data_IF_289584265458
#
_entry.id   IF_289584265458
#
_cell.length_a   1.000
_cell.length_b   1.000
_cell.length_c   1.000
_cell.angle_alpha   90.00
_cell.angle_beta   90.00
_cell.angle_gamma   90.00
#
_symmetry.space_group_name_H-M   'P 1'
#
loop_
_entity.id
_entity.type
_entity.pdbx_description
1 polymer ?
#
# COMPACT_ATOMS: atom_id res chain seq x y z
N UNK A 1 -14.39 7.95 -41.55
CA UNK A 1 -14.53 6.49 -40.58
C UNK A 1 -14.56 6.25 -39.12
N UNK A 2 -15.39 6.80 -38.34
CA UNK A 2 -15.65 7.15 -36.72
C UNK A 2 -14.95 5.79 -36.33
N UNK A 3 -13.83 5.07 -35.90
CA UNK A 3 -13.56 3.98 -35.31
C UNK A 3 -14.60 3.60 -33.77
N UNK A 4 -15.34 3.01 -33.72
CA UNK A 4 -16.32 2.25 -32.66
C UNK A 4 -14.73 2.12 -31.65
N UNK A 5 -15.21 2.74 -30.59
CA UNK A 5 -14.76 2.60 -29.00
C UNK A 5 -15.42 1.09 -28.62
N UNK A 6 -14.43 0.18 -28.69
CA UNK A 6 -14.88 -0.72 -28.05
C UNK A 6 -15.42 -0.97 -26.41
N UNK A 7 -16.33 -1.25 -26.33
CA UNK A 7 -16.50 -0.78 -25.05
C UNK A 7 -16.03 -1.15 -23.56
N UNK A 8 -15.24 -0.51 -22.57
CA UNK A 8 -14.47 -0.89 -21.58
C UNK A 8 -14.63 -2.11 -20.78
N UNK A 9 -14.13 -2.65 -20.89
CA UNK A 9 -14.24 -4.09 -19.94
C UNK A 9 -14.02 -4.20 -18.03
N UNK A 10 -15.04 -4.93 -17.86
CA UNK A 10 -14.56 -4.65 -16.19
C UNK A 10 -12.99 -5.00 -15.99
N UNK A 11 -12.37 -5.74 -16.97
CA UNK A 11 -10.71 -6.04 -16.88
C UNK A 11 -10.05 -4.77 -16.65
N UNK A 12 -10.31 -3.90 -17.75
CA UNK A 12 -9.79 -2.76 -18.33
C UNK A 12 -10.22 -2.10 -16.93
N UNK A 13 -11.02 -1.92 -16.61
CA UNK A 13 -11.62 -1.01 -15.13
C UNK A 13 -10.36 -1.28 -13.83
N UNK A 14 -10.30 -2.68 -13.76
CA UNK A 14 -9.55 -3.30 -12.62
C UNK A 14 -7.69 -2.88 -12.97
N UNK A 15 -7.75 -3.14 -14.38
CA UNK A 15 -6.60 -2.69 -14.77
C UNK A 15 -5.95 -1.75 -14.64
N UNK A 16 -6.64 -0.38 -15.22
CA UNK A 16 -6.54 1.07 -14.82
C UNK A 16 -6.72 1.52 -13.30
N UNK A 17 -7.72 1.26 -12.52
CA UNK A 17 -7.21 1.22 -11.29
C UNK A 17 -6.22 0.79 -10.51
N UNK A 18 -5.49 -0.32 -11.00
CA UNK A 18 -4.04 -0.83 -10.34
C UNK A 18 -3.08 0.12 -10.53
N UNK A 19 -3.09 0.89 -11.85
CA UNK A 19 -2.17 1.41 -12.71
C UNK A 19 -2.06 3.16 -11.86
N UNK A 20 -3.54 3.28 -11.39
CA UNK A 20 -3.20 4.73 -10.79
C UNK A 20 -3.24 4.39 -9.48
N UNK A 21 -3.59 3.33 -8.80
CA UNK A 21 -3.13 3.08 -7.51
C UNK A 21 -1.22 2.70 -7.22
N UNK A 22 -1.25 1.87 -8.09
CA UNK A 22 0.44 1.54 -7.97
C UNK A 22 1.32 3.01 -8.51
N UNK A 23 1.34 3.98 -9.31
CA UNK A 23 1.60 4.92 -9.70
C UNK A 23 1.73 5.44 -8.32
N UNK A 24 0.55 6.19 -7.80
CA UNK A 24 0.86 7.01 -6.59
C UNK A 24 0.90 6.53 -5.69
N UNK A 25 1.23 5.60 -5.29
CA UNK A 25 1.85 5.20 -4.67
C UNK A 25 3.04 5.01 -4.28
N UNK A 26 4.03 5.13 -5.40
CA UNK A 26 5.45 5.27 -5.73
C UNK A 26 5.73 6.56 -5.66
N UNK A 27 4.67 7.38 -6.10
CA UNK A 27 4.87 9.03 -5.82
C UNK A 27 5.13 9.05 -4.58
N UNK A 28 4.01 8.95 -3.96
CA UNK A 28 3.41 9.15 -2.31
C UNK A 28 4.72 8.73 -1.47
N UNK A 29 4.96 7.83 -1.64
CA UNK A 29 6.58 6.91 -0.98
C UNK A 29 7.46 7.82 -1.02
N UNK A 30 8.18 8.05 -2.32
CA UNK A 30 9.06 8.88 -2.51
C UNK A 30 9.00 10.24 -2.27
N UNK A 31 7.37 10.83 -1.76
CA UNK A 31 7.60 12.19 -1.37
C UNK A 31 7.48 12.11 0.45
N UNK A 32 7.12 11.04 0.40
CA UNK A 32 7.27 10.83 2.03
C UNK A 32 8.26 10.25 2.57
N UNK A 33 9.76 10.76 1.49
CA UNK A 33 11.26 10.20 2.04
C UNK A 33 11.47 9.01 2.36
N UNK A 34 10.36 8.08 1.89
CA UNK A 34 10.92 6.35 2.02
C UNK A 34 12.24 5.90 1.02
N UNK A 35 12.62 4.78 1.48
CA UNK A 35 13.52 3.97 0.47
C UNK A 35 12.54 3.69 -0.73
N UNK A 36 13.70 3.63 -1.80
CA UNK A 36 12.78 2.64 -2.96
C UNK A 36 12.29 1.39 -2.73
N UNK A 37 10.75 1.11 -3.62
CA UNK A 37 10.07 0.59 -2.97
C UNK A 37 10.56 -1.37 -3.74
N UNK A 38 10.44 -2.02 -2.96
CA UNK A 38 10.75 -3.36 -3.90
C UNK A 38 8.97 -4.10 -3.79
N UNK A 39 8.79 -5.03 -4.77
CA UNK A 39 7.71 -5.94 -5.41
C UNK A 39 7.48 -5.88 -3.77
N UNK A 40 7.39 -6.41 -3.07
CA UNK A 40 7.23 -7.51 -1.52
C UNK A 40 6.35 -6.13 -0.50
N UNK A 41 7.49 -5.11 -0.68
CA UNK A 41 6.64 -3.88 0.00
C UNK A 41 5.45 -2.78 -0.68
N UNK A 42 5.84 -2.92 -2.09
CA UNK A 42 4.43 -2.93 -2.91
C UNK A 42 3.29 -3.04 -2.69
N UNK A 43 2.75 -4.54 -2.49
CA UNK A 43 1.88 -5.62 -2.24
C UNK A 43 1.55 -5.32 -0.74
N UNK A 44 3.07 -5.01 0.42
CA UNK A 44 2.42 -4.71 1.92
C UNK A 44 1.20 -3.65 1.37
N UNK A 45 2.10 -2.41 1.38
CA UNK A 45 1.27 -1.22 0.87
C UNK A 45 0.23 -0.98 0.73
N UNK A 46 0.05 -1.70 -0.55
CA UNK A 46 -1.16 -2.62 -1.20
C UNK A 46 -2.06 -2.42 -0.40
N UNK A 47 -1.84 -3.94 0.15
CA UNK A 47 -2.71 -4.67 1.24
C UNK A 47 -2.86 -3.27 2.54
N UNK A 48 -1.97 -2.48 2.73
CA UNK A 48 -2.72 -1.77 4.46
C UNK A 48 -3.35 -0.91 3.53
N UNK A 49 -2.97 0.38 2.46
CA UNK A 49 -3.95 0.66 2.09
C UNK A 49 -6.01 0.41 1.48
N UNK A 50 -5.75 -0.74 0.66
CA UNK A 50 -7.01 -1.39 0.57
C UNK A 50 -7.88 -1.59 1.99
N UNK A 51 -7.31 -2.00 3.29
CA UNK A 51 -7.60 -2.31 4.42
C UNK A 51 -8.10 -1.16 5.30
N UNK A 52 -7.40 0.13 4.75
CA UNK A 52 -7.92 1.69 5.37
C UNK A 52 -8.57 2.59 4.57
N UNK A 53 -8.61 2.21 3.39
CA UNK A 53 -9.28 3.05 2.01
C UNK A 53 -11.03 3.73 3.07
N UNK A 54 -11.62 2.79 3.64
CA UNK A 54 -13.11 3.76 3.83
C UNK A 54 -12.70 4.00 4.91
N UNK A 55 -11.47 4.26 5.58
CA UNK A 55 -11.97 5.55 6.57
C UNK A 55 -11.57 6.70 6.13
N UNK A 56 -10.63 7.11 4.75
CA UNK A 56 -10.83 7.92 3.91
C UNK A 56 -12.17 7.98 3.32
N UNK A 57 -13.26 7.56 3.21
CA UNK A 57 -14.20 7.09 2.33
C UNK A 57 -13.92 7.34 0.85
N UNK A 58 -12.74 6.25 0.71
CA UNK A 58 -12.02 5.37 -0.93
C UNK A 58 -12.82 4.59 -0.80
N UNK A 59 -12.97 3.82 -1.77
CA UNK A 59 -13.81 2.64 -2.08
C UNK A 59 -12.70 1.75 -2.87
N UNK A 60 -12.25 0.23 -1.51
CA UNK A 60 -11.17 -0.36 -2.60
C UNK A 60 -12.00 -1.10 -3.54
N UNK A 61 -10.91 -1.60 -3.99
CA UNK A 61 -10.89 -3.00 -5.15
C UNK A 61 -11.32 -4.08 -4.26
N UNK A 62 -12.13 -4.49 -4.80
CA UNK A 62 -12.89 -5.81 -4.05
C UNK A 62 -11.84 -6.69 -4.68
N UNK A 63 -10.89 -7.48 -4.67
CA UNK A 63 -9.48 -8.04 -4.89
C UNK A 63 -8.70 -8.84 -4.25
N UNK A 64 -9.02 -10.00 -3.59
CA UNK A 64 -8.46 -10.78 -3.30
C UNK A 64 -6.77 -10.79 -3.13
N UNK A 65 -6.41 -10.64 -2.25
CA UNK A 65 -4.85 -10.84 -2.64
C UNK A 65 -4.43 -12.57 -2.07
N UNK A 66 -3.06 -13.20 -2.81
CA UNK A 66 -2.72 -14.51 -2.73
C UNK A 66 -1.82 -14.15 -1.36
N UNK A 67 -1.72 -14.96 -0.34
CA UNK A 67 -0.78 -15.25 0.73
C UNK A 67 0.30 -15.79 -0.07
N UNK A 68 1.65 -15.29 0.21
CA UNK A 68 2.67 -15.90 -0.28
C UNK A 68 3.92 -15.70 1.28
N UNK A 69 4.60 -16.63 0.68
CA UNK A 69 6.25 -16.36 1.66
C UNK A 69 6.33 -14.88 1.98
N UNK A 70 6.07 -14.42 1.23
CA UNK A 70 6.86 -12.90 0.88
C UNK A 70 5.59 -11.91 2.10
N UNK A 71 4.54 -12.33 2.18
CA UNK A 71 3.30 -11.58 2.39
C UNK A 71 1.95 -11.22 1.59
N UNK A 72 1.60 -10.30 0.97
CA UNK A 72 0.27 -10.19 0.06
C UNK A 72 1.04 -10.12 -1.14
N UNK A 73 -0.30 -10.60 -2.28
CA UNK A 73 0.50 -10.64 -3.71
C UNK A 73 -0.79 -10.31 -4.29
N UNK A 74 -1.23 -9.22 -5.23
CA UNK A 74 -2.26 -9.08 -6.04
C UNK A 74 -1.13 -8.98 -7.40
N UNK A 75 -2.34 -9.90 -7.96
CA UNK A 75 -1.79 -10.31 -9.48
C UNK A 75 -1.76 -8.67 -10.76
N UNK A 76 -3.30 -8.41 -10.30
CA UNK A 76 -3.36 -7.21 -11.03
C UNK A 76 -2.02 -5.85 -10.77
N UNK A 77 -2.20 -6.01 -9.80
CA UNK A 77 -0.92 -4.94 -9.39
C UNK A 77 0.27 -5.15 -10.03
N UNK A 78 0.55 -6.48 -9.99
CA UNK A 78 2.20 -7.07 -10.48
C UNK A 78 1.77 -6.56 -12.27
N UNK A 79 0.98 -6.98 -12.72
CA UNK A 79 0.70 -6.75 -14.39
C UNK A 79 0.46 -5.42 -14.64
N UNK A 80 -0.13 -4.67 -13.48
CA UNK A 80 0.43 -3.00 -13.62
C UNK A 80 1.59 -2.11 -13.36
N UNK A 81 1.83 -2.81 -12.92
CA UNK A 81 3.43 -2.35 -11.75
C UNK A 81 4.47 -2.36 -13.47
N UNK A 82 4.34 -3.64 -14.22
CA UNK A 82 5.00 -4.17 -15.52
C UNK A 82 5.03 -3.40 -16.65
N UNK A 83 3.17 -2.64 -16.80
CA UNK A 83 3.21 -1.89 -17.86
C UNK A 83 3.02 -0.39 -17.57
N UNK A 84 3.55 0.00 -16.03
CA UNK A 84 3.94 1.18 -15.69
C UNK A 84 5.87 0.99 -16.04
N UNK A 85 6.41 0.27 -15.68
CA UNK A 85 8.31 -0.02 -16.36
C UNK A 85 7.79 -0.01 -17.88
N UNK A 86 7.13 -0.61 -18.52
CA UNK A 86 7.33 -0.42 -20.03
C UNK A 86 6.56 0.41 -20.73
N UNK A 87 5.72 1.27 -20.03
CA UNK A 87 5.91 2.70 -20.23
C UNK A 87 6.47 4.07 -20.08
N UNK A 88 7.09 3.31 -19.44
CA UNK A 88 8.85 4.38 -18.95
C UNK A 88 8.00 5.65 -17.92
N UNK A 89 7.18 5.24 -17.02
CA UNK A 89 6.56 5.93 -15.88
C UNK A 89 7.11 5.18 -14.51
N UNK A 90 7.64 4.41 -14.55
CA UNK A 90 8.38 3.44 -13.80
C UNK A 90 9.88 2.95 -13.91
N UNK A 91 10.74 3.15 -13.14
CA UNK A 91 12.16 2.75 -13.17
C UNK A 91 12.14 1.25 -12.58
N UNK A 92 13.35 0.60 -12.84
CA UNK A 92 13.54 -0.73 -11.97
C UNK A 92 14.77 -0.76 -11.90
N UNK A 93 15.72 -1.29 -10.60
CA UNK A 93 17.44 -1.59 -10.56
C UNK A 93 17.24 -2.60 -9.93
N UNK A 94 17.79 -3.58 -10.34
CA UNK A 94 18.44 -5.08 -9.84
C UNK A 94 17.14 -5.70 -10.32
N UNK A 95 16.88 -5.78 -11.61
CA UNK A 95 15.90 -6.44 -12.03
C UNK A 95 16.44 -8.31 -12.01
N UNK A 96 15.61 -8.66 -11.34
CA UNK A 96 15.70 -10.13 -11.56
C UNK A 96 13.85 -10.70 -12.55
N UNK A 97 14.23 -11.58 -13.34
CA UNK A 97 12.87 -12.20 -13.68
C UNK A 97 12.89 -13.85 -13.52
N UNK A 98 11.97 -14.18 -12.67
CA UNK A 98 11.84 -15.58 -12.51
C UNK A 98 10.65 -16.41 -13.47
N UNK A 99 11.03 -17.25 -14.08
CA UNK A 99 10.12 -17.91 -14.65
C UNK A 99 8.78 -18.51 -13.73
N UNK A 100 7.64 -18.49 -13.70
CA UNK A 100 7.23 -19.21 -12.83
C UNK A 100 5.78 -20.22 -13.80
N UNK A 101 5.40 -21.30 -13.19
CA UNK A 101 4.38 -22.15 -14.23
C UNK A 101 3.25 -21.22 -15.05
N UNK A 102 2.69 -20.40 -14.86
CA UNK A 102 1.37 -19.43 -15.38
C UNK A 102 1.16 -17.74 -15.38
N UNK A 103 2.64 -17.11 -15.05
CA UNK A 103 3.03 -16.29 -15.02
C UNK A 103 5.11 -15.56 -14.88
N UNK A 104 4.91 -14.12 -15.49
CA UNK A 104 6.21 -13.82 -15.23
C UNK A 104 6.26 -12.84 -14.10
N UNK A 105 6.86 -13.47 -12.87
CA UNK A 105 7.33 -12.84 -11.73
C UNK A 105 8.76 -12.15 -12.08
N UNK A 106 8.89 -10.88 -11.23
CA UNK A 106 9.50 -10.29 -12.01
C UNK A 106 9.97 -9.49 -10.24
N UNK A 107 11.21 -9.22 -9.83
CA UNK A 107 11.62 -8.25 -9.04
C UNK A 107 12.43 -7.34 -9.36
N UNK A 108 12.56 -6.59 -8.28
CA UNK A 108 13.24 -5.33 -8.26
C UNK A 108 12.82 -4.06 -7.38
N UNK A 109 13.57 -3.11 -7.53
CA UNK A 109 13.45 -2.21 -6.63
C UNK A 109 12.87 -0.46 -7.33
N UNK A 110 11.86 -0.20 -6.85
CA UNK A 110 10.91 0.52 -8.20
C UNK A 110 10.88 1.89 -7.43
N UNK A 111 11.06 3.25 -8.60
CA UNK A 111 10.68 4.36 -8.21
C UNK A 111 10.35 5.26 -9.34
N UNK A 112 9.14 5.91 -9.30
CA UNK A 112 8.60 6.47 -10.57
C UNK A 112 9.79 7.52 -11.09
N UNK A 113 9.86 7.66 -12.91
CA UNK A 113 10.49 8.56 -13.27
C UNK A 113 9.54 9.87 -13.32
N UNK A 114 10.80 10.81 -14.23
CA UNK A 114 9.84 12.28 -14.29
C UNK A 114 8.36 11.84 -15.36
N UNK A 115 8.29 11.13 -16.03
CA UNK A 115 7.17 10.99 -16.74
C UNK A 115 6.07 10.21 -15.92
N UNK A 116 6.45 9.72 -15.00
CA UNK A 116 5.89 8.95 -13.73
C UNK A 116 5.24 10.10 -13.04
N UNK A 117 6.08 10.96 -12.75
CA UNK A 117 5.54 12.31 -11.89
C UNK A 117 4.97 12.91 -12.73
N UNK A 118 5.37 13.11 -13.62
CA UNK A 118 4.18 14.22 -14.92
C UNK A 118 2.55 13.92 -14.88
N UNK A 119 2.82 12.40 -15.14
CA UNK A 119 1.50 11.79 -15.23
C UNK A 119 0.81 11.44 -13.83
N UNK A 120 1.55 11.65 -12.72
CA UNK A 120 0.55 11.18 -11.50
C UNK A 120 0.44 12.34 -10.68
N UNK A 121 1.04 13.96 -11.60
CA UNK A 121 0.13 15.31 -11.24
C UNK A 121 -0.87 15.54 -12.22
N UNK A 122 -0.61 15.43 -13.42
CA UNK A 122 -2.08 15.67 -14.37
C UNK A 122 -3.33 14.46 -13.49
N UNK A 123 -3.02 13.28 -13.05
CA UNK A 123 -3.82 12.74 -12.65
C UNK A 123 -4.65 13.44 -11.22
N UNK A 124 -3.83 14.25 -10.19
CA UNK A 124 -3.86 14.63 -8.98
C UNK A 124 -5.05 15.96 -9.59
N UNK A 125 -5.01 16.77 -10.84
CA UNK A 125 -5.97 17.53 -10.68
C UNK A 125 -7.15 17.42 -11.02
N UNK A 126 -7.57 15.55 -10.74
CA UNK A 126 -8.98 15.37 -10.87
C UNK A 126 -9.25 15.45 -9.38
N UNK A 127 -10.57 15.24 -8.92
CA UNK A 127 -11.37 15.55 -7.34
C UNK A 127 -10.81 14.09 -6.98
N UNK A 128 -11.06 12.66 -7.38
CA UNK A 128 -10.83 11.56 -7.14
C UNK A 128 -9.35 11.40 -7.04
N UNK A 129 -8.48 11.52 -8.00
CA UNK A 129 -7.29 11.73 -7.90
C UNK A 129 -6.35 12.40 -7.08
N UNK A 130 -7.00 13.99 -6.70
CA UNK A 130 -6.37 14.46 -5.51
C UNK A 130 -6.79 13.82 -4.15
N UNK A 131 -8.05 13.21 -3.91
CA UNK A 131 -8.30 12.34 -2.84
C UNK A 131 -7.22 11.35 -2.90
N UNK A 132 -7.23 10.54 -3.45
CA UNK A 132 -6.60 9.22 -3.23
C UNK A 132 -5.22 9.65 -3.44
N UNK A 133 -4.64 10.01 -4.00
CA UNK A 133 -3.40 10.77 -3.88
C UNK A 133 -3.01 11.02 -2.31
N UNK A 134 -3.88 12.30 -2.07
CA UNK A 134 -3.80 12.56 -0.42
C UNK A 134 -4.05 11.22 0.88
N UNK A 135 -4.65 10.85 0.36
CA UNK A 135 -4.62 9.41 0.99
C UNK A 135 -3.27 8.19 1.27
N UNK A 136 -2.69 8.34 0.00
CA UNK A 136 -1.75 7.71 -0.33
C UNK A 136 -0.51 7.95 0.69
N UNK A 137 -0.18 9.29 0.40
CA UNK A 137 0.65 10.40 0.97
C UNK A 137 0.35 10.14 2.39
N UNK A 138 -0.57 9.87 2.80
CA UNK A 138 -1.10 10.48 4.54
C UNK A 138 -0.07 8.77 4.60
N UNK A 139 -0.46 7.62 4.18
CA UNK A 139 -0.46 6.63 4.80
C UNK A 139 1.15 6.35 4.45
N UNK A 140 1.94 7.00 3.66
CA UNK A 140 3.03 6.62 3.36
C UNK A 140 4.23 7.52 4.66
N UNK A 141 3.62 9.29 4.40
CA UNK A 141 4.30 9.71 5.70
C UNK A 141 4.00 8.70 7.08
N UNK A 142 2.96 8.52 7.30
CA UNK A 142 2.45 7.31 9.09
C UNK A 142 3.70 6.70 8.86
N UNK A 143 3.97 6.32 7.56
CA UNK A 143 4.85 4.43 7.61
C UNK A 143 6.33 5.01 8.00
N UNK A 144 6.60 6.38 7.35
CA UNK A 144 7.84 7.21 7.70
C UNK A 144 8.16 7.61 8.47
N UNK A 145 7.13 7.80 10.01
CA UNK A 145 7.25 8.66 11.34
C UNK A 145 7.71 7.10 12.01
N UNK A 146 6.41 6.15 11.54
CA UNK A 146 6.58 4.93 12.76
C UNK A 146 8.15 4.36 12.48
N UNK A 147 8.42 4.37 11.11
CA UNK A 147 10.19 3.90 10.96
C UNK A 147 11.38 4.36 11.32
N UNK A 148 10.79 5.94 11.68
CA UNK A 148 11.88 6.83 11.75
C UNK A 148 12.56 6.65 13.21
N UNK A 149 14.01 6.34 13.11
CA UNK A 149 14.47 5.97 14.44
C UNK A 149 14.73 7.13 15.55
N UNK A 150 14.78 8.55 15.10
CA UNK A 150 14.42 9.66 15.76
C UNK A 150 13.52 9.51 16.97
N UNK A 151 12.34 9.05 16.59
CA UNK A 151 10.95 8.62 17.88
C UNK A 151 11.01 7.93 18.45
N UNK A 152 12.55 8.02 19.45
CA UNK A 152 12.53 7.41 20.52
C UNK A 152 13.30 5.80 20.67
N UNK A 153 13.67 5.51 19.61
CA UNK A 153 14.19 4.11 19.40
C UNK A 153 16.10 4.26 19.10
N UNK A 154 16.79 4.09 19.62
CA UNK A 154 18.05 3.80 20.00
C UNK A 154 18.56 2.80 19.37
N UNK A 155 17.96 1.98 18.95
CA UNK A 155 18.77 1.10 18.23
C UNK A 155 19.61 1.54 16.76
N UNK A 156 20.39 2.50 16.89
CA UNK A 156 21.54 2.97 15.90
C UNK A 156 22.14 1.89 15.22
N UNK A 157 22.25 0.88 15.69
CA UNK A 157 23.07 -0.07 14.97
C UNK A 157 22.22 -1.29 13.43
N UNK A 158 21.12 -0.20 12.90
CA UNK A 158 20.33 -0.86 11.86
C UNK A 158 20.88 -0.06 10.85
N UNK A 159 21.73 -0.66 9.96
CA UNK A 159 21.05 -0.63 8.26
C UNK A 159 19.85 0.07 7.48
N UNK A 160 19.86 1.49 7.19
CA UNK A 160 18.48 2.19 7.33
C UNK A 160 17.61 1.50 5.83
N UNK A 161 18.34 0.69 5.14
CA UNK A 161 17.47 0.30 3.80
C UNK A 161 16.39 -0.91 3.88
N UNK A 162 17.62 -1.92 4.14
CA UNK A 162 16.90 -3.37 4.66
C UNK A 162 15.84 -3.37 5.61
N UNK A 163 16.28 -3.40 6.63
CA UNK A 163 15.55 -3.26 8.15
C UNK A 163 13.92 -2.28 8.26
N UNK A 164 13.95 -1.17 7.40
CA UNK A 164 12.80 -0.79 7.05
C UNK A 164 11.53 -1.48 6.61
N UNK A 165 12.23 -2.84 5.64
CA UNK A 165 11.03 -3.57 5.05
C UNK A 165 10.76 -4.74 5.77
N UNK A 166 11.47 -5.20 6.49
CA UNK A 166 11.67 -6.39 7.76
C UNK A 166 10.43 -5.70 8.76
N UNK A 167 10.39 -4.50 8.79
CA UNK A 167 9.78 -3.49 9.95
C UNK A 167 8.15 -3.32 9.09
N UNK A 168 8.15 -3.58 8.23
CA UNK A 168 6.71 -3.27 7.37
C UNK A 168 6.06 -3.99 7.09
N UNK A 169 6.84 -5.10 6.86
CA UNK A 169 6.04 -6.23 6.42
C UNK A 169 5.86 -7.51 7.46
N UNK A 170 6.90 -7.68 8.58
CA UNK A 170 6.90 -8.52 9.71
C UNK A 170 6.35 -7.80 10.74
N UNK A 171 6.38 -6.69 11.17
CA UNK A 171 6.02 -6.00 12.11
C UNK A 171 4.36 -5.09 12.40
N UNK A 172 4.53 -4.26 11.12
CA UNK A 172 2.92 -3.36 11.25
C UNK A 172 2.13 -4.75 10.34
N UNK A 173 2.55 -4.69 9.09
CA UNK A 173 1.66 -5.89 8.85
C UNK A 173 1.20 -7.28 9.41
N UNK A 174 2.11 -7.84 9.82
CA UNK A 174 1.25 -9.23 10.71
C UNK A 174 0.83 -8.64 11.82
N UNK A 175 0.83 -7.60 12.41
CA UNK A 175 0.04 -7.30 13.58
C UNK A 175 -1.52 -6.92 12.86
N UNK A 176 -1.52 -5.77 11.48
CA UNK A 176 -2.77 -5.67 10.92
C UNK A 176 -3.70 -6.56 11.30
N UNK A 177 -4.81 -5.52 11.75
CA UNK A 177 -6.35 -6.55 12.22
C UNK A 177 -6.73 -7.12 10.92
N UNK A 178 -6.91 -6.92 10.02
CA UNK A 178 -7.68 -7.25 8.42
C UNK A 178 -6.55 -8.23 8.32
N UNK A 179 -5.23 -7.95 8.02
CA UNK A 179 -4.17 -8.78 7.35
C UNK A 179 -4.35 -10.20 8.71
N UNK A 180 -4.68 -10.11 9.66
CA UNK A 180 -4.45 -11.43 10.39
C UNK A 180 -6.36 -12.34 10.82
N UNK A 181 -7.04 -11.52 10.29
CA UNK A 181 -8.44 -12.04 10.25
C UNK A 181 -8.23 -12.70 9.20
N UNK A 182 -7.55 -12.28 7.70
CA UNK A 182 -7.70 -12.54 6.15
C UNK A 182 -7.02 -14.01 6.82
N UNK A 183 -5.78 -14.16 6.49
CA UNK A 183 -4.81 -15.40 7.89
C UNK A 183 -5.30 -16.83 8.17
N UNK A 184 -6.14 -15.93 9.23
CA UNK A 184 -6.83 -16.93 10.12
C UNK A 184 -8.23 -17.85 9.25
N UNK A 185 -9.13 -16.85 8.92
CA UNK A 185 -10.21 -17.34 8.27
C UNK A 185 -9.89 -18.27 6.69
N UNK A 186 -9.45 -17.26 5.94
CA UNK A 186 -9.09 -17.80 5.01
C UNK A 186 -7.40 -18.46 4.00
N UNK A 187 -6.75 -18.25 5.01
CA UNK A 187 -5.19 -19.25 4.77
C UNK A 187 -4.58 -18.10 3.78
N UNK A 188 -4.16 -18.77 2.50
CA UNK A 188 -3.47 -18.48 1.37
C UNK A 188 -4.67 -17.53 0.90
N UNK A 189 -5.68 -17.00 0.79
CA UNK A 189 -6.29 -16.37 0.42
C UNK A 189 -6.57 -14.89 1.52
N UNK A 190 -6.45 -13.63 0.81
CA UNK A 190 -6.43 -12.89 1.78
C UNK A 190 -8.08 -12.12 0.96
N UNK A 191 -8.59 -12.21 2.07
CA UNK A 191 -10.22 -11.27 2.04
C UNK A 191 -10.16 -10.45 3.24
N UNK A 192 -10.23 -9.04 2.37
CA UNK A 192 -10.47 -7.96 3.60
C UNK A 192 -11.80 -8.08 3.92
N UNK A 193 -12.51 -8.33 3.74
CA UNK A 193 -13.92 -8.04 4.31
C UNK A 193 -14.99 -9.28 4.10
N UNK A 194 -15.97 -9.35 4.64
CA UNK A 194 -16.84 -10.67 4.81
C UNK A 194 -17.71 -10.26 3.28
N UNK A 195 -18.27 -9.40 3.58
CA UNK A 195 -19.97 -8.87 2.91
C UNK A 195 -19.35 -7.51 2.44
N UNK A 196 -19.68 -7.19 1.37
CA UNK A 196 -19.32 -5.39 0.30
C UNK A 196 -19.07 -4.72 1.29
N UNK A 197 -20.02 -4.04 2.14
CA UNK A 197 -20.68 -3.29 2.93
C UNK A 197 -20.22 -3.39 4.49
N UNK A 198 -19.48 -4.03 4.72
CA UNK A 198 -18.26 -4.45 5.91
C UNK A 198 -17.13 -3.78 5.88
N UNK A 199 -17.05 -3.17 7.13
CA UNK A 199 -15.64 -2.36 7.56
C UNK A 199 -14.39 -3.28 7.69
N UNK A 200 -13.51 -3.10 7.43
CA UNK A 200 -12.54 -4.21 7.87
C UNK A 200 -12.41 -3.47 9.22
N UNK A 201 -11.81 -4.93 9.98
CA UNK A 201 -10.95 -4.54 11.24
C UNK A 201 -10.12 -3.62 11.51
N UNK A 202 -9.20 -3.05 10.46
CA UNK A 202 -8.31 -1.92 10.18
C UNK A 202 -9.16 -0.58 10.85
N UNK A 203 -10.50 -0.40 9.42
CA UNK A 203 -11.01 0.76 9.91
C UNK A 203 -12.08 0.80 10.98
N UNK A 204 -12.33 -0.49 11.55
CA UNK A 204 -13.08 -0.20 12.71
C UNK A 204 -11.59 0.09 13.80
N UNK A 205 -10.63 -0.22 13.69
CA UNK A 205 -9.31 0.05 14.75
C UNK A 205 -8.61 1.78 14.45
N UNK A 206 -8.66 2.02 13.48
CA UNK A 206 -8.60 3.55 13.15
C UNK A 206 -9.70 4.18 13.61
N UNK A 207 -11.00 3.91 13.41
CA UNK A 207 -12.14 4.53 13.80
C UNK A 207 -11.48 5.07 15.79
N UNK A 208 -11.62 3.85 16.50
CA UNK A 208 -11.52 4.08 17.74
C UNK A 208 -9.77 4.58 18.31
N UNK A 209 -8.74 4.77 17.73
CA UNK A 209 -8.05 5.84 17.64
C UNK A 209 -8.70 6.73 17.54
N UNK A 210 -9.16 7.35 16.56
CA UNK A 210 -10.00 8.84 16.34
C UNK A 210 -10.41 8.86 17.49
N UNK A 211 -11.60 8.48 18.05
CA UNK A 211 -12.17 8.64 19.21
C UNK A 211 -11.70 9.20 20.45
N UNK A 212 -10.23 8.06 20.03
CA UNK A 212 -9.13 8.88 21.57
C UNK A 212 -8.48 10.06 21.59
N UNK A 213 -8.19 10.16 20.07
CA UNK A 213 -7.39 11.37 20.03
C UNK A 213 -8.29 12.81 20.03
N UNK A 214 -9.83 12.44 19.35
CA UNK A 214 -10.32 13.87 19.67
C UNK A 214 -10.55 14.27 21.04
N UNK A 215 -10.83 13.17 22.13
CA UNK A 215 -10.61 13.44 23.53
C UNK A 215 -9.55 14.55 24.21
N UNK A 216 -8.07 14.30 23.40
CA UNK A 216 -7.17 15.22 23.36
C UNK A 216 -6.96 16.50 23.03
N UNK A 217 -7.88 16.54 21.89
CA UNK A 217 -7.37 17.99 21.02
C UNK A 217 -7.41 17.80 19.57
N UNK A 218 -7.06 18.67 18.45
CA UNK A 218 -6.57 18.74 17.48
C UNK A 218 -5.86 17.94 17.10
N UNK A 219 -6.44 16.99 16.00
CA UNK A 219 -5.77 16.19 15.16
C UNK A 219 -6.35 16.17 13.54
N UNK A 220 -5.04 15.43 12.63
CA UNK A 220 -5.60 15.42 11.56
C UNK A 220 -6.01 13.33 11.03
N UNK A 221 -6.03 13.33 9.93
CA UNK A 221 -6.52 11.95 9.51
C UNK A 221 -5.08 10.91 9.80
N UNK A 222 -3.93 11.49 9.47
CA UNK A 222 -2.46 11.44 9.31
C UNK A 222 -2.00 10.76 10.56
N UNK A 223 -2.27 11.71 11.64
CA UNK A 223 -1.95 11.13 13.09
C UNK A 223 -2.49 10.13 13.55
N UNK A 224 -4.10 9.62 13.37
CA UNK A 224 -4.67 8.36 13.27
C UNK A 224 -4.34 7.23 12.91
N UNK A 225 -3.81 7.04 11.77
CA UNK A 225 -2.72 6.44 10.76
C UNK A 225 -1.70 6.07 11.78
N UNK A 226 -0.61 7.40 11.79
CA UNK A 226 0.39 6.93 12.06
C UNK A 226 0.48 6.20 13.57
N UNK A 227 -0.58 6.89 14.70
CA UNK A 227 -0.67 5.98 16.04
C UNK A 227 -1.20 4.70 15.51
N UNK A 228 -2.05 4.44 14.78
CA UNK A 228 -1.99 2.80 14.71
C UNK A 228 -1.01 2.25 14.07
N UNK A 229 -0.59 2.59 13.26
CA UNK A 229 0.86 1.65 13.19
C UNK A 229 2.26 1.70 14.11
N UNK A 230 2.24 2.83 14.92
CA UNK A 230 3.33 2.99 16.07
C UNK A 230 2.17 1.98 16.76
N UNK A 231 1.27 1.34 17.24
CA UNK A 231 0.59 0.92 18.18
C UNK A 231 0.88 -0.69 17.19
N UNK A 232 0.50 -1.06 16.32
CA UNK A 232 1.21 -2.20 15.70
C UNK A 232 2.63 -2.67 15.66
N UNK A 233 3.83 -1.98 15.49
CA UNK A 233 4.86 -1.96 15.74
C UNK A 233 5.32 -2.73 17.57
N UNK A 234 4.62 -1.83 18.01
CA UNK A 234 4.56 -1.89 19.57
C UNK A 234 4.33 -3.01 19.66
N UNK A 235 2.99 -3.78 19.10
CA UNK A 235 2.83 -5.10 19.48
C UNK A 235 3.41 -6.08 18.92
N UNK A 236 4.11 -6.11 17.92
CA UNK A 236 4.69 -7.12 17.41
C UNK A 236 6.24 -7.12 18.08
N UNK A 237 6.83 -5.98 18.56
CA UNK A 237 8.12 -6.07 19.78
C UNK A 237 7.96 -7.24 21.07
N UNK A 238 6.69 -6.93 21.05
CA UNK A 238 5.91 -7.64 22.75
C UNK A 238 6.59 -9.67 22.55
N UNK A 239 5.74 -9.60 21.29
CA UNK A 239 5.26 -11.04 20.94
C UNK A 239 6.32 -11.76 20.28
N UNK A 240 7.91 -10.89 20.21
CA UNK A 240 9.04 -11.38 19.66
C UNK A 240 10.12 -11.38 21.23
#
# INVERSE_FOLDING_TARGET
>A
LAAKRKPVTRADHDRLFFTRWVLFLLVANEAAGLPKVSRQRLHALLFMSFASSRYYAIEPLRQRARRTQQGPYYRNAHVALGGLVLGGMVSVEDFMAHPAPRDLQFEGVFRPTLTGLDVAQTMRETVTGARLYRFLLDMCLASAYTTNPHNGDTDATLEPGIKREGILLDNILGEDLTYRRAVRRYGDILELQDAPDEQTPTVAGLSSIEECLEQQGAYNRKDVVAAYQTLLMRRSRKAA
#
